data_IF_167667777657
#
_entry.id   IF_167667777657
#
_cell.length_a   1.000
_cell.length_b   1.000
_cell.length_c   1.000
_cell.angle_alpha   90.00
_cell.angle_beta   90.00
_cell.angle_gamma   90.00
#
_symmetry.space_group_name_H-M   'P 1'
#
loop_
_entity.id
_entity.type
_entity.pdbx_description
1 polymer ?
#
# COMPACT_ATOMS: atom_id res chain seq x y z
N UNK A 1 25.30 19.51 -7.15
CA UNK A 1 25.12 17.78 -7.07
C UNK A 1 26.59 17.73 -6.80
N UNK A 2 26.52 17.13 -5.35
CA UNK A 2 28.34 16.38 -5.19
C UNK A 2 28.79 14.94 -5.41
N UNK A 3 29.31 15.36 -6.46
CA UNK A 3 30.26 14.11 -6.93
C UNK A 3 30.06 12.26 -5.98
N UNK A 4 30.63 12.82 -5.03
CA UNK A 4 30.35 11.66 -3.80
C UNK A 4 29.19 11.22 -3.48
N UNK A 5 28.02 11.91 -3.68
CA UNK A 5 26.90 11.67 -3.15
C UNK A 5 26.18 10.51 -4.35
N UNK A 6 26.68 10.78 -5.74
CA UNK A 6 26.04 9.94 -6.55
C UNK A 6 27.10 9.07 -6.57
N UNK A 7 28.26 8.57 -6.24
CA UNK A 7 28.87 7.44 -6.22
C UNK A 7 28.45 6.87 -5.31
N UNK A 8 27.38 6.90 -3.91
CA UNK A 8 27.06 6.73 -2.93
C UNK A 8 26.19 5.57 -3.66
N UNK A 9 25.06 5.87 -4.87
CA UNK A 9 24.28 5.52 -5.27
C UNK A 9 24.01 4.51 -6.19
N UNK A 10 25.24 4.04 -6.31
CA UNK A 10 25.98 2.42 -7.01
C UNK A 10 26.11 1.57 -6.50
N UNK A 11 26.26 2.13 -4.54
CA UNK A 11 26.77 0.77 -4.00
C UNK A 11 25.24 -0.13 -3.33
N UNK A 12 25.40 -1.39 -3.43
CA UNK A 12 24.65 -2.17 -2.65
C UNK A 12 24.28 -2.14 -1.47
N UNK A 13 22.74 -1.96 -1.12
CA UNK A 13 22.50 -2.04 0.58
C UNK A 13 22.26 -2.86 0.38
N UNK A 14 22.54 -3.10 1.98
CA UNK A 14 22.47 -4.29 2.39
C UNK A 14 20.97 -4.24 3.23
N UNK A 15 20.08 -5.65 3.90
CA UNK A 15 19.27 -5.60 4.97
C UNK A 15 18.89 -4.33 5.35
N UNK A 16 19.94 -4.64 6.30
CA UNK A 16 19.15 -3.31 7.83
C UNK A 16 19.55 -1.76 7.11
N UNK A 17 20.83 -1.29 6.11
CA UNK A 17 20.48 -0.27 5.41
C UNK A 17 19.46 -0.11 4.67
N UNK A 18 18.79 -1.16 4.09
CA UNK A 18 17.67 -0.47 2.87
C UNK A 18 16.54 -0.81 3.78
N UNK A 19 16.36 -0.99 5.06
CA UNK A 19 15.20 -0.55 6.31
C UNK A 19 15.25 0.57 6.86
N UNK A 20 16.14 1.33 7.07
CA UNK A 20 16.70 2.56 7.71
C UNK A 20 16.01 3.56 5.74
N UNK A 21 16.60 3.24 4.44
CA UNK A 21 16.50 4.31 3.53
C UNK A 21 14.66 4.14 3.30
N UNK A 22 14.72 2.90 3.04
CA UNK A 22 12.75 2.63 2.76
C UNK A 22 12.52 3.73 3.35
N UNK A 23 12.46 3.91 5.09
CA UNK A 23 12.04 4.75 5.82
C UNK A 23 11.56 6.40 5.15
N UNK A 24 12.68 6.82 4.31
CA UNK A 24 12.75 8.25 3.82
C UNK A 24 12.26 8.11 2.69
N UNK A 25 12.47 7.17 2.12
CA UNK A 25 11.92 7.24 0.60
C UNK A 25 10.44 6.52 0.39
N UNK A 26 9.82 6.01 1.56
CA UNK A 26 8.39 6.25 1.77
C UNK A 26 7.24 7.19 1.37
N UNK A 27 7.99 8.40 1.34
CA UNK A 27 7.61 9.57 1.59
C UNK A 27 7.80 10.31 -0.02
N UNK A 28 8.44 9.56 -0.83
CA UNK A 28 8.53 9.83 -2.39
C UNK A 28 7.73 9.29 -3.52
N UNK A 29 7.41 8.42 -2.61
CA UNK A 29 6.63 7.24 -4.39
C UNK A 29 5.48 7.87 -4.55
N UNK A 30 4.98 9.13 -4.75
CA UNK A 30 4.01 9.64 -5.47
C UNK A 30 3.27 8.79 -6.46
N UNK A 31 3.99 7.92 -6.97
CA UNK A 31 3.43 7.02 -8.22
C UNK A 31 3.91 5.36 -8.44
N UNK A 32 4.63 5.43 -7.45
CA UNK A 32 4.58 4.08 -7.04
C UNK A 32 3.40 3.32 -5.70
N UNK A 33 2.14 2.83 -6.40
CA UNK A 33 0.82 2.64 -5.86
C UNK A 33 1.07 1.14 -5.25
N UNK A 34 2.67 0.73 -5.56
CA UNK A 34 2.48 -0.65 -4.91
C UNK A 34 4.17 -0.47 -4.39
N UNK A 35 4.72 0.86 -4.08
CA UNK A 35 6.16 0.36 -2.59
C UNK A 35 5.05 0.56 -1.68
N UNK A 36 4.13 -0.10 -1.29
CA UNK A 36 3.58 -0.27 0.10
C UNK A 36 4.13 -1.82 0.81
N UNK A 37 4.76 -2.25 1.27
CA UNK A 37 4.87 -3.72 1.65
C UNK A 37 3.30 -4.43 1.21
N UNK A 38 3.30 -5.45 0.53
CA UNK A 38 2.29 -6.33 0.10
C UNK A 38 1.59 -6.99 1.31
N UNK A 39 1.52 -6.02 2.26
CA UNK A 39 0.90 -6.99 4.08
C UNK A 39 -0.74 -7.14 3.38
N UNK A 40 -0.92 -8.24 3.05
CA UNK A 40 -2.10 -8.14 3.03
C UNK A 40 -3.28 -8.13 3.45
N UNK A 41 -4.20 -6.66 3.11
CA UNK A 41 -4.98 -6.63 4.36
C UNK A 41 -6.34 -7.90 5.11
N UNK A 42 -6.13 -8.60 5.78
CA UNK A 42 -6.88 -9.94 6.30
C UNK A 42 -8.22 -9.20 6.35
N UNK A 43 -8.46 -7.87 6.33
CA UNK A 43 -10.23 -7.35 6.37
C UNK A 43 -10.80 -7.42 5.39
N UNK A 44 -10.04 -7.20 3.95
CA UNK A 44 -10.78 -7.01 2.51
C UNK A 44 -10.33 -7.72 1.98
N UNK A 45 -11.07 -8.04 0.67
CA UNK A 45 -10.64 -8.76 -0.63
C UNK A 45 -10.23 -7.81 -1.25
N UNK A 46 -9.40 -7.08 -1.68
CA UNK A 46 -9.01 -5.64 -2.12
C UNK A 46 -8.96 -6.03 -3.80
N UNK A 47 -8.37 -7.66 -3.91
CA UNK A 47 -8.49 -8.32 -5.37
C UNK A 47 -9.67 -8.69 -5.37
N UNK A 48 -10.54 -9.32 -5.13
CA UNK A 48 -11.57 -9.33 -5.93
C UNK A 48 -12.58 -7.98 -6.07
N UNK A 49 -12.35 -7.19 -5.37
CA UNK A 49 -12.74 -5.67 -4.99
C UNK A 49 -12.58 -5.09 -6.04
N UNK A 50 -11.23 -5.15 -6.57
CA UNK A 50 -10.55 -4.73 -7.94
C UNK A 50 -11.12 -5.19 -8.69
N UNK A 51 -11.53 -6.17 -9.25
CA UNK A 51 -11.84 -7.08 -10.23
C UNK A 51 -13.15 -6.64 -10.27
N UNK A 52 -13.80 -6.81 -9.51
CA UNK A 52 -15.86 -5.94 -9.54
C UNK A 52 -15.54 -4.69 -9.85
N UNK A 53 -14.74 -3.48 -9.88
CA UNK A 53 -14.64 -2.42 -10.29
C UNK A 53 -14.24 -2.17 -11.75
N UNK A 54 -12.90 -3.72 -12.00
CA UNK A 54 -13.07 -3.30 -13.68
C UNK A 54 -13.99 -4.14 -14.50
N UNK A 55 -14.62 -5.00 -13.94
CA UNK A 55 -15.16 -5.41 -14.72
C UNK A 55 -17.16 -5.70 -14.62
N UNK A 56 -17.50 -4.82 -13.88
CA UNK A 56 -18.54 -4.40 -13.00
C UNK A 56 -19.29 -3.09 -12.97
N UNK A 57 -18.24 -2.21 -13.38
CA UNK A 57 -18.98 -0.85 -13.09
C UNK A 57 -18.17 0.15 -14.58
N UNK A 58 -18.37 0.79 -14.60
CA UNK A 58 -17.87 2.12 -15.29
C UNK A 58 -17.05 3.03 -15.19
N UNK A 59 -16.48 2.51 -13.70
CA UNK A 59 -15.64 4.01 -13.11
C UNK A 59 -14.58 3.58 -13.56
N UNK A 60 -13.79 5.32 -13.44
CA UNK A 60 -13.16 5.74 -13.65
C UNK A 60 -11.45 5.08 -13.27
N UNK A 61 -10.42 4.77 -13.83
CA UNK A 61 -9.10 4.17 -13.08
C UNK A 61 -8.20 5.29 -12.10
N UNK A 62 -8.67 6.12 -12.18
CA UNK A 62 -8.22 6.95 -10.96
C UNK A 62 -9.21 7.22 -9.28
N UNK A 63 -10.97 6.78 -10.08
CA UNK A 63 -11.61 6.77 -8.40
C UNK A 63 -11.13 5.34 -8.04
N UNK A 64 -11.28 4.08 -8.89
CA UNK A 64 -10.86 2.71 -8.49
C UNK A 64 -9.61 3.13 -7.53
N UNK A 65 -8.86 3.59 -8.00
CA UNK A 65 -7.69 3.91 -7.32
C UNK A 65 -7.69 3.99 -5.44
N UNK A 66 -8.50 5.09 -5.90
CA UNK A 66 -8.68 5.75 -4.55
C UNK A 66 -9.81 5.21 -3.71
N UNK A 67 -10.98 4.35 -3.81
CA UNK A 67 -11.81 3.23 -3.04
C UNK A 67 -10.45 2.16 -2.57
N UNK A 68 -9.28 1.67 -3.69
CA UNK A 68 -8.53 0.74 -3.07
C UNK A 68 -7.71 1.53 -2.06
N UNK A 69 -7.09 2.53 -1.94
CA UNK A 69 -6.15 3.35 -1.03
C UNK A 69 -7.39 3.48 0.31
N UNK A 70 -8.50 3.60 0.05
CA UNK A 70 -9.41 4.14 1.13
C UNK A 70 -9.62 2.79 1.93
N UNK A 71 -9.88 1.35 1.46
CA UNK A 71 -10.17 0.58 2.05
C UNK A 71 -9.05 0.27 2.55
N UNK A 72 -7.19 0.04 2.27
CA UNK A 72 -6.24 0.01 2.95
C UNK A 72 -6.34 0.53 3.93
N UNK A 73 -6.32 1.78 3.93
CA UNK A 73 -6.32 3.19 5.46
C UNK A 73 -7.10 2.48 6.28
N UNK A 74 -8.31 1.73 5.68
CA UNK A 74 -9.36 1.91 6.76
C UNK A 74 -8.97 -0.06 7.51
N UNK A 75 -8.22 -0.83 6.68
CA UNK A 75 -7.52 -1.86 7.07
C UNK A 75 -6.57 -1.79 8.09
N UNK A 76 -5.69 -0.86 8.05
CA UNK A 76 -4.68 -0.20 8.91
C UNK A 76 -5.34 0.00 10.25
N UNK A 77 -5.93 1.25 9.93
CA UNK A 77 -7.01 1.69 11.03
C UNK A 77 -7.59 0.38 12.18
N UNK A 78 -8.20 -0.38 11.29
CA UNK A 78 -9.16 -1.21 11.93
C UNK A 78 -8.02 -2.25 12.68
N UNK A 79 -6.66 -2.65 12.21
CA UNK A 79 -5.67 -3.28 12.76
C UNK A 79 -4.95 -2.22 14.25
N UNK A 80 -4.81 -1.08 13.91
CA UNK A 80 -4.18 -0.49 15.08
C UNK A 80 -4.78 -0.18 16.06
N UNK A 81 -6.30 -0.67 15.96
CA UNK A 81 -7.27 -0.83 17.27
C UNK A 81 -7.29 -2.26 17.79
N UNK A 82 -7.04 -3.13 17.06
CA UNK A 82 -6.83 -4.20 17.38
C UNK A 82 -8.62 -4.95 17.37
N UNK A 83 -8.79 -4.77 15.87
CA UNK A 83 -10.31 -5.02 15.52
C UNK A 83 -9.91 -6.63 14.84
N UNK A 84 -10.80 -7.52 15.27
CA UNK A 84 -10.26 -8.63 14.60
C UNK A 84 -11.16 -8.90 13.07
N UNK A 85 -10.26 -9.09 11.96
CA UNK A 85 -10.99 -9.42 10.35
C UNK A 85 -12.51 -10.13 10.92
N UNK A 86 -12.47 -11.18 11.49
CA UNK A 86 -13.23 -11.86 12.18
C UNK A 86 -14.89 -11.20 12.38
N UNK A 87 -14.31 -10.25 13.42
CA UNK A 87 -15.60 -9.04 14.21
C UNK A 87 -15.93 -8.16 13.38
N UNK A 88 -15.74 -8.04 11.72
CA UNK A 88 -15.46 -6.48 10.75
C UNK A 88 -16.50 -7.39 9.76
N UNK A 89 -15.91 -8.43 9.89
CA UNK A 89 -16.99 -9.38 7.83
C UNK A 89 -18.37 -9.69 8.37
N UNK A 90 -19.06 -9.36 9.52
CA UNK A 90 -20.69 -9.75 9.58
C UNK A 90 -21.08 -8.20 9.46
N UNK A 91 -20.23 -7.10 8.49
CA UNK A 91 -21.05 -5.90 8.63
C UNK A 91 -20.98 -5.32 7.28
N UNK A 92 -20.56 -6.04 5.99
CA UNK A 92 -20.89 -5.70 4.85
C UNK A 92 -21.75 -6.92 3.67
N UNK A 93 -22.67 -6.43 3.07
CA UNK A 93 -23.62 -6.94 2.65
C UNK A 93 -23.29 -7.03 0.85
#
# INVERSE_FOLDING_TARGET
MNKIEISRLDMLLDENGWQVEQKSWAALCRFCGDLHCKTQSDFFDIIGFKQFLFEQTEMSPGTAREYVVRLRRLGNHLHEQNISPRSAAGRFP
#
